data_IF_467623496714
#
_entry.id   IF_467623496714
#
_cell.length_a   1.000
_cell.length_b   1.000
_cell.length_c   1.000
_cell.angle_alpha   90.00
_cell.angle_beta   90.00
_cell.angle_gamma   90.00
#
_symmetry.space_group_name_H-M   'P 1'
#
loop_
_entity.id
_entity.type
_entity.pdbx_description
1 polymer ?
#
# COMPACT_ATOMS: atom_id res chain seq x y z
N UNK A 1 -8.05 11.20 -9.15
CA UNK A 1 -6.30 10.37 -9.98
C UNK A 1 -6.27 9.27 -9.84
N UNK A 2 -7.64 8.39 -9.62
CA UNK A 2 -7.83 7.38 -10.29
C UNK A 2 -7.91 7.03 -11.52
N UNK A 3 -8.45 7.79 -12.00
CA UNK A 3 -8.30 7.91 -13.69
C UNK A 3 -7.04 7.81 -13.99
N UNK A 4 -6.25 8.14 -13.79
CA UNK A 4 -4.93 8.52 -14.08
C UNK A 4 -3.50 7.63 -13.51
N UNK A 5 -4.04 6.21 -13.35
CA UNK A 5 -3.30 5.53 -13.39
C UNK A 5 -2.54 5.26 -14.29
N UNK A 6 -1.73 4.33 -14.82
CA UNK A 6 -0.78 3.97 -16.07
C UNK A 6 -1.71 3.95 -17.38
N UNK A 7 -3.11 4.20 -17.13
CA UNK A 7 -3.61 4.13 -18.54
C UNK A 7 -3.66 5.72 -18.78
N UNK A 8 -3.29 6.75 -18.14
CA UNK A 8 -3.57 8.06 -18.43
C UNK A 8 -2.34 9.21 -18.27
N UNK A 9 -0.88 8.39 -17.58
CA UNK A 9 0.09 9.38 -17.70
C UNK A 9 0.81 8.96 -19.07
N UNK A 10 1.00 9.99 -19.78
CA UNK A 10 1.95 10.23 -21.17
C UNK A 10 2.83 10.95 -21.05
N UNK A 11 2.71 12.11 -20.21
CA UNK A 11 3.96 13.18 -19.90
C UNK A 11 4.74 12.85 -19.23
N UNK A 12 6.19 13.07 -19.41
CA UNK A 12 7.63 13.51 -18.05
C UNK A 12 6.78 13.64 -17.04
N UNK A 13 6.98 13.00 -15.74
CA UNK A 13 6.56 13.39 -14.44
C UNK A 13 7.45 14.33 -13.87
N UNK A 14 6.68 15.38 -13.64
CA UNK A 14 7.79 16.58 -13.04
C UNK A 14 7.75 16.36 -11.29
N UNK A 15 6.80 15.55 -10.82
CA UNK A 15 7.28 15.34 -9.37
C UNK A 15 8.55 14.57 -9.29
N UNK A 16 9.23 14.94 -8.08
CA UNK A 16 10.60 14.12 -8.09
C UNK A 16 10.21 13.53 -6.37
N UNK A 17 11.49 12.69 -6.16
CA UNK A 17 11.87 12.46 -5.08
C UNK A 17 11.93 13.61 -3.67
N UNK A 18 11.33 14.29 -2.82
CA UNK A 18 12.24 15.09 -2.07
C UNK A 18 13.64 14.81 -1.65
N UNK A 19 14.12 13.74 -1.12
CA UNK A 19 15.41 13.18 -0.59
C UNK A 19 16.26 12.97 -1.65
N UNK A 20 16.09 12.85 -2.70
CA UNK A 20 16.92 12.40 -4.33
C UNK A 20 16.27 12.76 -5.24
N UNK A 21 16.32 14.06 -6.21
CA UNK A 21 15.68 14.31 -7.09
C UNK A 21 15.96 13.16 -8.32
N UNK A 22 16.90 12.41 -8.49
CA UNK A 22 17.26 11.65 -9.58
C UNK A 22 16.57 10.43 -9.30
N UNK A 23 15.72 10.45 -7.83
CA UNK A 23 14.98 9.03 -7.74
C UNK A 23 13.26 9.41 -7.84
N UNK A 24 12.81 8.18 -7.98
CA UNK A 24 11.38 8.07 -8.10
C UNK A 24 10.59 8.45 -6.85
N UNK A 25 9.51 9.38 -6.52
CA UNK A 25 8.81 9.55 -5.54
C UNK A 25 7.43 8.33 -5.40
N UNK A 26 7.53 7.40 -6.37
CA UNK A 26 6.77 6.23 -6.78
C UNK A 26 5.41 6.64 -7.77
N UNK A 27 4.67 5.36 -7.31
CA UNK A 27 3.23 5.60 -8.31
C UNK A 27 2.40 5.01 -7.24
N UNK A 28 0.45 5.70 -7.86
CA UNK A 28 0.53 6.83 -8.76
C UNK A 28 0.11 8.23 -8.10
N UNK A 29 -0.14 7.85 -6.24
CA UNK A 29 -0.31 9.02 -5.21
C UNK A 29 1.00 9.72 -5.14
N UNK A 30 1.83 9.79 -6.10
CA UNK A 30 3.58 10.28 -6.24
C UNK A 30 3.34 11.95 -5.67
N UNK A 31 2.71 12.81 -6.16
CA UNK A 31 2.27 14.19 -6.12
C UNK A 31 1.97 14.45 -4.16
N UNK A 32 0.83 13.15 -3.72
CA UNK A 32 0.24 13.61 -2.58
C UNK A 32 1.42 13.56 -1.77
N UNK A 33 2.11 12.28 -1.86
CA UNK A 33 3.27 11.53 -0.67
C UNK A 33 4.60 12.37 -0.78
N UNK A 34 5.02 13.58 -2.28
CA UNK A 34 6.00 14.27 -2.39
C UNK A 34 5.30 15.56 -1.80
N UNK A 35 4.16 16.36 -1.96
CA UNK A 35 3.92 17.17 -1.46
C UNK A 35 3.76 17.33 0.44
N UNK A 36 3.92 16.30 1.00
CA UNK A 36 3.88 15.70 2.45
C UNK A 36 5.00 15.70 3.02
N UNK A 37 5.95 15.42 2.50
CA UNK A 37 7.14 15.41 2.64
C UNK A 37 8.38 16.04 2.12
N UNK A 38 7.76 17.01 1.25
CA UNK A 38 8.53 18.54 1.30
C UNK A 38 7.57 19.70 2.00
N UNK A 39 6.99 18.94 2.75
CA UNK A 39 6.03 20.28 3.83
C UNK A 39 5.27 21.34 2.71
N UNK A 40 4.92 21.00 1.75
CA UNK A 40 3.73 21.57 1.14
C UNK A 40 2.56 21.62 1.25
N UNK A 41 2.06 20.91 2.51
CA UNK A 41 0.96 19.99 3.18
C UNK A 41 1.25 19.45 4.65
N UNK A 42 0.26 19.55 5.30
CA UNK A 42 0.31 19.11 6.50
C UNK A 42 -0.10 17.14 6.02
N UNK A 43 -1.23 16.74 5.38
CA UNK A 43 -1.98 16.14 4.81
C UNK A 43 -2.36 15.82 3.01
N UNK A 44 -2.62 14.86 3.07
CA UNK A 44 -2.90 14.59 1.69
C UNK A 44 -4.22 13.05 1.87
N UNK A 45 -4.96 12.99 0.43
CA UNK A 45 -5.48 12.11 0.49
C UNK A 45 -4.26 11.39 -1.30
N UNK A 46 -4.67 10.13 -0.91
CA UNK A 46 -4.71 9.45 -2.12
C UNK A 46 -5.24 7.99 -2.54
N UNK A 47 -5.19 7.45 -3.74
CA UNK A 47 -5.75 6.09 -3.78
C UNK A 47 -4.76 4.73 -4.33
N UNK A 48 -5.50 3.92 -3.94
CA UNK A 48 -4.64 2.73 -4.36
C UNK A 48 -5.55 1.66 -4.60
N UNK A 49 -5.05 1.02 -5.95
CA UNK A 49 -5.11 0.21 -6.46
C UNK A 49 -4.92 -1.41 -6.17
N UNK A 50 -2.93 -0.85 -6.29
CA UNK A 50 -2.05 -1.77 -5.97
C UNK A 50 -0.89 -1.91 -4.78
N UNK A 51 -0.49 -0.99 -5.14
CA UNK A 51 0.62 -0.29 -3.73
C UNK A 51 0.38 1.56 -4.53
N UNK A 52 -0.15 2.10 -4.61
CA UNK A 52 -0.18 3.66 -5.22
C UNK A 52 -0.34 4.42 -3.49
N UNK A 53 -0.68 3.99 -2.68
CA UNK A 53 -0.52 4.78 -1.48
C UNK A 53 0.80 4.68 -0.50
N UNK A 54 0.82 3.06 -0.23
CA UNK A 54 2.41 2.64 0.47
C UNK A 54 3.65 2.71 -0.56
N UNK A 55 3.64 2.48 -1.63
CA UNK A 55 4.81 2.82 -2.39
C UNK A 55 4.97 4.27 -2.52
N UNK A 56 4.53 4.99 -3.22
CA UNK A 56 4.43 6.50 -2.51
C UNK A 56 5.15 6.41 -1.12
N UNK A 57 4.51 6.92 -0.45
CA UNK A 57 4.64 6.83 1.08
C UNK A 57 6.20 6.26 1.61
N UNK A 58 6.39 4.93 0.98
CA UNK A 58 7.89 4.28 1.55
C UNK A 58 8.80 5.10 1.05
N UNK A 59 8.54 5.56 -0.76
CA UNK A 59 9.66 5.95 -1.34
C UNK A 59 10.35 7.57 -0.73
N UNK A 60 8.87 8.34 -0.35
CA UNK A 60 8.60 10.10 0.20
C UNK A 60 9.55 9.90 1.48
N UNK A 61 9.30 8.66 1.94
CA UNK A 61 9.63 8.95 3.96
C UNK A 61 8.19 9.55 4.30
N UNK A 62 6.81 9.07 4.06
CA UNK A 62 6.05 9.43 4.93
C UNK A 62 5.08 8.39 4.89
N UNK A 63 4.40 8.98 5.97
CA UNK A 63 3.53 7.93 6.99
C UNK A 63 1.85 7.78 5.68
N UNK A 64 1.85 6.51 5.44
CA UNK A 64 1.17 6.40 4.62
C UNK A 64 -0.30 5.10 5.13
N UNK A 65 -1.46 5.41 5.03
CA UNK A 65 -2.21 4.62 5.53
C UNK A 65 -3.28 3.89 4.38
N UNK A 66 -3.47 2.61 3.86
CA UNK A 66 -4.22 2.65 2.80
C UNK A 66 -5.68 2.03 3.85
N UNK A 67 -6.97 2.35 3.50
CA UNK A 67 -8.12 1.86 4.18
C UNK A 67 -8.36 0.80 3.68
N UNK A 68 -9.05 -0.45 4.10
CA UNK A 68 -10.14 -1.09 3.96
C UNK A 68 -10.74 -0.70 2.52
N UNK A 69 -11.26 -1.71 1.90
CA UNK A 69 -11.98 -1.54 0.88
C UNK A 69 -13.50 -0.65 1.41
N UNK A 70 -13.83 0.74 0.82
CA UNK A 70 -15.07 1.15 1.31
C UNK A 70 -14.63 1.13 3.37
N UNK A 71 -13.53 1.60 3.73
CA UNK A 71 -13.68 1.63 4.70
C UNK A 71 -13.23 3.33 5.24
N UNK A 72 -12.73 4.22 3.88
CA UNK A 72 -13.42 5.54 4.06
C UNK A 72 -14.33 5.74 2.67
N UNK A 73 -15.60 6.27 2.97
CA UNK A 73 -16.50 6.92 2.14
C UNK A 73 -15.56 7.46 0.59
N UNK A 74 -15.80 6.29 -0.61
CA UNK A 74 -15.34 6.78 -1.82
C UNK A 74 -16.29 7.47 -2.88
N UNK A 75 -17.61 8.46 -2.38
CA UNK A 75 -18.61 9.15 -2.85
C UNK A 75 -17.79 10.31 -3.47
N UNK A 76 -18.25 10.37 -4.60
CA UNK A 76 -17.54 11.60 -5.25
C UNK A 76 -16.10 11.32 -5.79
N UNK A 77 -15.35 9.83 -5.71
CA UNK A 77 -14.40 9.37 -6.40
C UNK A 77 -14.83 8.35 -7.65
N UNK A 78 -14.01 9.40 -9.17
CA UNK A 78 -14.09 8.32 -10.46
C UNK A 78 -13.21 6.84 -10.02
N UNK A 79 -14.38 5.80 -9.77
CA UNK A 79 -13.31 4.69 -9.68
C UNK A 79 -13.34 3.76 -10.88
N UNK A 80 -11.80 3.65 -11.53
CA UNK A 80 -11.50 2.79 -12.39
C UNK A 80 -12.06 1.48 -12.17
N UNK A 81 -11.62 1.03 -10.93
CA UNK A 81 -11.79 -0.74 -10.43
C UNK A 81 -12.60 -1.06 -9.10
N UNK A 82 -14.28 -0.61 -9.15
CA UNK A 82 -15.09 -0.72 -7.66
C UNK A 82 -14.41 -1.25 -7.20
N UNK A 83 -13.93 -3.13 -7.52
CA UNK A 83 -13.98 -4.27 -6.40
C UNK A 83 -12.09 -3.73 -5.70
N UNK A 84 -11.62 -2.76 -6.47
CA UNK A 84 -9.95 -2.60 -5.50
C UNK A 84 -9.29 -1.76 -5.14
N UNK A 85 -10.41 -0.24 -5.97
CA UNK A 85 -9.59 0.72 -5.57
C UNK A 85 -10.04 1.58 -4.12
N UNK A 86 -9.14 1.53 -3.26
CA UNK A 86 -9.64 2.44 -2.18
C UNK A 86 -8.88 3.80 -2.06
N UNK A 87 -9.64 4.40 -0.64
CA UNK A 87 -8.75 5.83 -0.63
C UNK A 87 -7.64 5.73 0.25
N UNK A 88 -6.42 6.03 0.63
CA UNK A 88 -5.57 6.30 1.10
C UNK A 88 -5.11 7.39 1.90
N UNK A 89 -4.14 7.85 2.84
CA UNK A 89 -3.68 8.73 3.53
C UNK A 89 -2.41 8.97 3.71
N UNK A 90 -2.31 10.28 3.82
CA UNK A 90 -0.53 10.65 3.80
C UNK A 90 -0.73 11.71 4.82
N UNK A 91 0.56 11.45 6.03
CA UNK A 91 1.02 12.34 6.71
C UNK A 91 2.24 12.41 7.37
N UNK A 92 2.86 13.16 8.07
CA UNK A 92 4.29 13.00 8.41
C UNK A 92 4.14 12.55 10.37
N UNK A 93 3.38 12.09 10.68
CA UNK A 93 3.09 11.63 11.74
C UNK A 93 1.98 10.59 11.92
N UNK A 94 1.76 9.51 12.46
CA UNK A 94 0.22 8.37 12.58
C UNK A 94 -0.56 9.28 13.47
N UNK A 95 -0.57 10.45 14.44
CA UNK A 95 -1.08 10.84 15.05
C UNK A 95 -2.07 11.70 14.01
N UNK A 96 -1.39 12.40 13.15
CA UNK A 96 -2.10 12.82 11.83
C UNK A 96 -3.17 12.07 11.26
N UNK A 97 -2.01 10.75 10.73
CA UNK A 97 -3.18 9.86 9.98
C UNK A 97 -4.34 9.47 10.63
N UNK A 98 -4.07 9.21 12.35
CA UNK A 98 -5.09 8.99 12.81
C UNK A 98 -6.44 10.14 13.12
N UNK A 99 -6.53 11.40 12.77
CA UNK A 99 -6.84 12.56 13.42
C UNK A 99 -7.46 12.52 11.70
N UNK A 100 -6.72 12.58 10.48
CA UNK A 100 -7.12 12.57 9.49
C UNK A 100 -8.56 11.68 8.66
N UNK A 101 -8.07 10.38 9.49
CA UNK A 101 -8.94 8.97 9.45
C UNK A 101 -10.11 9.52 10.27
N UNK A 102 -10.37 9.85 11.14
CA UNK A 102 -11.79 10.27 12.54
C UNK A 102 -12.75 11.65 11.55
N UNK A 103 -12.04 12.51 11.10
CA UNK A 103 -12.54 13.14 10.73
C UNK A 103 -13.55 13.18 8.84
N UNK A 104 -12.66 12.23 8.40
CA UNK A 104 -13.41 11.44 7.10
C UNK A 104 -14.29 10.22 7.44
N UNK A 105 -14.34 9.87 8.98
CA UNK A 105 -15.23 8.54 9.02
C UNK A 105 -16.43 8.91 9.97
N UNK A 106 -15.85 9.93 10.50
CA UNK A 106 -16.75 10.21 11.94
C UNK A 106 -16.46 8.87 13.18
N UNK A 107 -15.45 7.91 12.94
CA UNK A 107 -15.23 6.84 13.48
C UNK A 107 -13.97 7.63 14.71
N UNK A 108 -14.19 6.95 15.96
CA UNK A 108 -13.18 7.12 17.33
C UNK A 108 -12.47 6.05 17.46
N UNK A 109 -11.17 6.52 18.05
CA UNK A 109 -10.82 5.14 19.11
C UNK A 109 -11.37 4.01 19.65
N UNK A 110 -10.59 3.04 19.23
CA UNK A 110 -11.00 1.81 20.17
C UNK A 110 -9.52 1.31 20.98
N UNK A 111 -10.14 0.61 21.70
CA UNK A 111 -8.53 -0.31 22.71
C UNK A 111 -7.81 -0.19 21.76
N UNK A 112 -5.94 -0.55 22.91
CA UNK A 112 -5.46 -0.95 22.70
C UNK A 112 -5.27 -2.77 22.26
N UNK A 113 -5.03 -3.14 21.78
CA UNK A 113 -4.64 -4.60 21.97
C UNK A 113 -3.19 -4.99 22.57
N UNK A 114 -3.07 -5.54 23.09
CA UNK A 114 -2.39 -6.21 24.85
C UNK A 114 -2.44 -7.74 25.47
N UNK A 115 -1.19 -8.46 24.81
CA UNK A 115 -0.21 -8.18 24.12
C UNK A 115 -0.33 -8.11 22.13
N UNK A 116 -0.26 -7.44 21.49
CA UNK A 116 0.32 -7.66 20.22
C UNK A 116 0.61 -8.93 19.72
N UNK A 117 -0.19 -9.67 19.01
CA UNK A 117 0.22 -10.73 18.11
C UNK A 117 0.61 -10.11 16.89
N UNK A 118 1.91 -9.93 16.28
CA UNK A 118 2.25 -9.52 15.07
C UNK A 118 2.68 -11.15 14.18
N UNK A 119 2.72 -11.25 12.83
CA UNK A 119 3.20 -11.83 12.17
C UNK A 119 3.88 -11.21 11.40
N UNK A 120 5.25 -11.68 11.45
CA UNK A 120 5.98 -11.86 10.09
C UNK A 120 5.84 -12.14 8.47
N UNK A 121 5.59 -11.71 7.98
CA UNK A 121 5.34 -12.27 6.55
C UNK A 121 6.25 -12.11 5.17
N UNK A 122 6.67 -13.18 4.75
CA UNK A 122 7.30 -13.46 3.86
C UNK A 122 6.49 -13.44 2.87
N UNK A 123 6.30 -12.66 1.83
CA UNK A 123 5.16 -13.21 0.60
C UNK A 123 6.38 -13.19 -0.35
N UNK A 124 5.84 -13.65 -1.51
CA UNK A 124 6.46 -14.70 -2.63
C UNK A 124 7.34 -13.98 -3.11
N UNK A 125 7.30 -12.43 -3.21
CA UNK A 125 8.51 -11.98 -3.46
C UNK A 125 9.88 -11.38 -2.62
N UNK A 126 9.64 -12.03 -1.13
CA UNK A 126 10.77 -11.34 -0.46
C UNK A 126 12.33 -11.97 -0.76
N UNK A 127 12.37 -12.78 -1.97
CA UNK A 127 13.66 -13.09 -2.47
C UNK A 127 13.79 -11.61 -3.44
N UNK A 128 12.79 -10.58 -3.86
CA UNK A 128 12.84 -9.34 -4.32
C UNK A 128 13.70 -8.08 -3.44
N UNK A 129 13.53 -8.48 -1.96
CA UNK A 129 14.00 -7.76 -0.61
C UNK A 129 15.39 -7.47 -0.87
N UNK A 130 15.85 -6.43 -0.80
CA UNK A 130 17.21 -5.44 -0.16
C UNK A 130 17.99 -6.10 0.87
N UNK A 131 18.78 -5.97 1.33
CA UNK A 131 19.72 -6.54 2.26
C UNK A 131 19.46 -4.98 4.17
N UNK A 132 19.02 -4.23 3.41
CA UNK A 132 18.09 -3.04 4.43
C UNK A 132 17.07 -3.33 4.34
N UNK A 133 16.03 -3.55 3.79
CA UNK A 133 14.80 -4.29 3.89
C UNK A 133 14.81 -5.44 4.83
N UNK A 134 15.24 -6.59 4.73
CA UNK A 134 15.72 -7.52 5.39
C UNK A 134 16.09 -7.09 6.98
N UNK A 135 16.93 -6.39 7.06
CA UNK A 135 17.31 -6.11 8.53
C UNK A 135 16.55 -5.41 8.97
N UNK A 136 15.49 -4.15 8.61
CA UNK A 136 14.29 -3.54 8.96
C UNK A 136 13.77 -4.11 9.30
N UNK A 137 12.98 -5.52 8.86
CA UNK A 137 12.13 -6.47 9.10
C UNK A 137 12.44 -6.85 10.27
N UNK A 138 13.77 -7.76 10.48
CA UNK A 138 14.20 -8.36 11.58
C UNK A 138 14.55 -7.27 13.02
N UNK A 139 14.82 -6.21 12.88
CA UNK A 139 15.35 -4.94 13.69
C UNK A 139 14.02 -4.53 14.59
N UNK A 140 12.61 -4.49 13.71
CA UNK A 140 11.47 -4.03 13.81
C UNK A 140 10.58 -5.39 14.36
N UNK A 141 10.94 -6.89 14.37
CA UNK A 141 10.67 -7.78 15.06
C UNK A 141 11.27 -7.82 16.45
N UNK A 142 12.31 -7.80 16.52
CA UNK A 142 13.37 -8.14 17.43
C UNK A 142 13.01 -6.34 18.64
N UNK A 143 12.50 -5.31 18.21
CA UNK A 143 12.59 -4.26 19.24
C UNK A 143 11.04 -4.62 19.89
N UNK A 144 10.22 -5.12 18.63
CA UNK A 144 8.65 -5.22 19.25
C UNK A 144 8.51 -6.12 19.78
N UNK A 145 9.49 -7.47 19.60
CA UNK A 145 9.60 -8.86 20.82
C UNK A 145 9.87 -8.14 22.35
N UNK A 146 10.86 -7.57 22.62
CA UNK A 146 11.70 -6.70 23.36
C UNK A 146 10.44 -5.82 24.29
N UNK A 147 9.57 -5.22 23.87
CA UNK A 147 8.85 -4.22 24.30
C UNK A 147 7.05 -4.83 24.25
N UNK A 148 7.27 -6.44 24.46
CA UNK A 148 6.56 -7.35 24.62
C UNK A 148 5.21 -8.07 23.64
N UNK A 149 5.48 -7.46 22.56
CA UNK A 149 4.68 -8.17 21.62
C UNK A 149 5.02 -9.39 21.42
N UNK A 150 4.18 -10.51 20.50
CA UNK A 150 4.50 -11.48 20.25
C UNK A 150 4.62 -11.87 18.79
N UNK A 151 6.01 -12.52 18.50
CA UNK A 151 6.32 -12.01 17.58
C UNK A 151 6.37 -13.53 16.82
N UNK A 152 5.80 -13.85 15.55
CA UNK A 152 5.98 -15.50 14.72
C UNK A 152 6.09 -15.11 13.46
N UNK A 153 6.99 -16.19 13.04
CA UNK A 153 6.54 -16.39 11.33
C UNK A 153 5.52 -16.64 11.18
N UNK A 154 4.76 -16.15 9.75
CA UNK A 154 4.15 -16.69 8.93
C UNK A 154 4.37 -17.46 7.53
N UNK A 155 3.82 -18.33 7.41
CA UNK A 155 3.71 -19.26 6.51
C UNK A 155 2.36 -18.73 5.42
N UNK A 156 2.83 -18.11 4.33
CA UNK A 156 1.40 -17.84 4.18
C UNK A 156 0.62 -19.05 3.04
N UNK A 157 -0.51 -19.55 3.05
CA UNK A 157 -1.12 -21.00 2.60
C UNK A 157 -0.99 -20.71 0.62
N UNK A 158 -0.60 -21.58 0.05
CA UNK A 158 -0.18 -21.20 -1.72
C UNK A 158 -1.23 -20.69 -2.14
N UNK A 159 -2.18 -20.36 -1.70
CA UNK A 159 -3.74 -19.75 -2.36
C UNK A 159 -3.04 -18.49 -2.92
N UNK A 160 -2.33 -18.15 -1.74
CA UNK A 160 -1.95 -16.34 -1.61
C UNK A 160 -1.14 -16.08 -3.05
N UNK A 161 -0.05 -17.42 -3.05
CA UNK A 161 0.82 -17.30 -4.71
C UNK A 161 -0.32 -18.02 -5.79
N UNK A 162 -1.09 -18.13 -6.08
CA UNK A 162 -1.47 -18.62 -6.58
C UNK A 162 -2.86 -17.57 -7.54
N UNK A 163 -3.24 -16.23 -6.50
CA UNK A 163 -4.06 -15.32 -7.12
C UNK A 163 -3.29 -14.20 -7.38
N UNK A 164 -2.25 -14.52 -7.94
CA UNK A 164 -1.19 -13.26 -8.52
C UNK A 164 -1.67 -12.96 -9.62
N UNK A 165 -2.15 -13.87 -10.45
CA UNK A 165 -2.58 -13.23 -12.19
C UNK A 165 -4.31 -12.85 -11.89
N UNK A 166 -4.91 -12.94 -11.06
CA UNK A 166 -6.43 -12.77 -11.28
C UNK A 166 -5.97 -11.34 -10.98
N UNK A 167 -5.10 -10.83 -10.10
CA UNK A 167 -5.01 -8.83 -9.98
C UNK A 167 -5.09 -8.82 -11.29
N UNK A 168 -4.31 -8.93 -12.34
CA UNK A 168 -4.37 -8.07 -13.80
C UNK A 168 -5.91 -8.56 -14.16
N UNK A 169 -6.00 -9.60 -14.51
CA UNK A 169 -7.88 -9.69 -14.73
C UNK A 169 -8.79 -9.05 -14.55
N UNK A 170 -8.95 -8.53 -13.04
CA UNK A 170 -9.87 -8.05 -12.19
C UNK A 170 -9.55 -6.52 -12.69
N UNK A 171 -8.55 -5.85 -12.62
CA UNK A 171 -7.89 -4.80 -13.02
C UNK A 171 -8.22 -4.34 -13.93
N UNK A 172 -7.60 -5.10 -15.02
CA UNK A 172 -7.98 -4.90 -16.58
C UNK A 172 -9.08 -4.94 -17.22
N UNK A 173 -10.69 -6.05 -16.66
CA UNK A 173 -11.75 -5.90 -16.90
C UNK A 173 -12.60 -4.72 -16.26
N UNK A 174 -12.21 -4.26 -15.29
CA UNK A 174 -12.86 -3.54 -14.66
C UNK A 174 -12.55 -1.86 -15.09
N UNK A 175 -11.45 -1.86 -15.40
CA UNK A 175 -10.69 -0.48 -15.86
C UNK A 175 -11.40 -0.32 -17.23
N UNK A 176 -11.29 -1.31 -18.29
CA UNK A 176 -11.97 -1.46 -19.44
C UNK A 176 -13.69 -1.10 -19.26
N UNK A 177 -14.23 -1.22 -18.12
CA UNK A 177 -15.31 -1.38 -18.26
C UNK A 177 -15.76 0.39 -18.04
N UNK A 178 -14.88 0.64 -17.27
CA UNK A 178 -15.30 2.31 -16.18
C UNK A 178 -14.07 3.26 -17.19
N UNK A 179 -13.86 2.51 -18.16
CA UNK A 179 -12.79 3.65 -19.26
C UNK A 179 -13.37 3.48 -20.71
N UNK A 180 -14.75 3.00 -20.64
CA UNK A 180 -15.17 2.30 -21.90
C UNK A 180 -15.43 3.52 -22.95
N UNK A 181 -15.87 4.49 -22.56
CA UNK A 181 -15.88 6.07 -23.31
C UNK A 181 -14.50 6.76 -23.94
N UNK A 182 -13.39 6.39 -23.03
CA UNK A 182 -12.12 7.18 -23.57
C UNK A 182 -11.71 5.85 -24.54
N UNK A 183 -11.78 4.77 -23.97
CA UNK A 183 -11.06 3.66 -25.19
C UNK A 183 -11.58 4.00 -26.18
N UNK A 184 -13.21 3.65 -26.67
CA UNK A 184 -13.94 4.01 -27.86
C UNK A 184 -14.00 5.52 -28.61
N UNK A 185 -13.22 6.39 -28.02
CA UNK A 185 -12.92 7.20 -28.91
C UNK A 185 -11.88 8.21 -28.89
N UNK A 186 -10.95 7.78 -28.00
CA UNK A 186 -9.76 8.11 -27.73
C UNK A 186 -8.71 7.48 -27.88
N UNK A 187 -8.92 6.09 -28.16
CA UNK A 187 -7.45 4.84 -28.07
C UNK A 187 -6.42 5.18 -28.38
N UNK A 188 -6.30 6.26 -29.72
CA UNK A 188 -5.33 6.64 -30.56
C UNK A 188 -4.24 7.55 -29.80
N UNK A 189 -4.69 8.76 -28.73
CA UNK A 189 -4.12 9.15 -27.91
C UNK A 189 -3.72 8.32 -26.92
N UNK A 190 -3.87 7.00 -26.29
CA UNK A 190 -3.02 6.04 -25.48
C UNK A 190 -1.75 5.54 -26.50
N UNK A 191 -1.22 5.92 -25.32
CA UNK A 191 0.68 5.26 -25.25
C UNK A 191 0.71 3.59 -25.34
N UNK A 192 1.85 3.15 -25.96
CA UNK A 192 1.53 1.94 -26.32
C UNK A 192 1.53 1.28 -25.73
N UNK A 193 2.36 1.17 -24.55
CA UNK A 193 1.82 0.26 -23.46
C UNK A 193 0.28 0.25 -22.73
N UNK A 194 -0.33 1.94 -22.66
CA UNK A 194 -1.90 1.30 -22.29
C UNK A 194 -2.71 0.85 -23.20
N UNK A 195 -2.19 0.78 -24.95
CA UNK A 195 -2.89 -0.03 -26.38
C UNK A 195 -3.13 -1.24 -25.60
N UNK A 196 -1.54 -2.01 -25.41
CA UNK A 196 -1.13 -3.27 -25.17
C UNK A 196 -2.41 -3.82 -23.84
N UNK A 197 -2.37 -2.82 -22.68
CA UNK A 197 -3.46 -3.25 -21.88
C UNK A 197 -4.56 -3.47 -22.46
N UNK A 198 -5.11 -2.38 -23.29
CA UNK A 198 -6.11 -2.74 -23.75
C UNK A 198 -6.83 -3.98 -24.48
N UNK A 199 -5.47 -3.96 -25.37
CA UNK A 199 -5.77 -5.65 -26.32
C UNK A 199 -5.81 -6.68 -24.84
N UNK A 200 -4.83 -6.81 -24.41
CA UNK A 200 -5.38 -7.50 -23.22
C UNK A 200 -6.46 -8.02 -22.59
N UNK A 201 -7.26 -6.76 -22.40
CA UNK A 201 -8.58 -6.73 -21.79
C UNK A 201 -9.06 -7.51 -22.82
N UNK A 202 -9.11 -6.91 -23.59
CA UNK A 202 -10.10 -7.71 -25.22
C UNK A 202 -10.11 -8.78 -25.26
N UNK A 203 -9.11 -10.07 -24.53
CA UNK A 203 -8.80 -11.12 -24.71
C UNK A 203 -9.22 -11.54 -23.52
N UNK A 204 -10.18 -11.12 -22.49
CA UNK A 204 -10.72 -11.69 -21.25
C UNK A 204 -12.25 -11.72 -21.66
N UNK A 205 -12.82 -12.68 -21.38
CA UNK A 205 -14.10 -13.16 -21.09
C UNK A 205 -14.75 -12.56 -19.43
N UNK A 206 -15.92 -12.64 -19.52
CA UNK A 206 -16.80 -12.23 -18.28
C UNK A 206 -16.71 -13.29 -17.34
N UNK A 207 -16.79 -14.47 -18.03
CA UNK A 207 -16.22 -15.35 -17.03
C UNK A 207 -15.28 -16.13 -16.31
N UNK A 208 -14.14 -15.23 -16.74
CA UNK A 208 -12.82 -15.49 -16.43
C UNK A 208 -12.77 -14.40 -15.43
N UNK A 209 -13.73 -13.25 -15.06
CA UNK A 209 -13.42 -12.24 -14.80
C UNK A 209 -14.46 -12.71 -13.50
N UNK A 210 -15.37 -13.35 -13.44
CA UNK A 210 -16.11 -13.96 -12.32
C UNK A 210 -15.38 -15.23 -11.65
N UNK A 211 -14.49 -16.08 -12.40
CA UNK A 211 -13.62 -16.67 -11.55
C UNK A 211 -13.09 -16.27 -10.59
N UNK A 212 -12.21 -15.13 -11.19
CA UNK A 212 -11.53 -14.53 -10.83
C UNK A 212 -11.77 -13.83 -9.33
N UNK A 213 -13.01 -13.48 -9.34
CA UNK A 213 -13.57 -13.01 -8.42
C UNK A 213 -13.86 -14.05 -7.10
N UNK A 214 -14.27 -15.09 -7.16
CA UNK A 214 -14.68 -15.95 -7.13
C UNK A 214 -13.65 -16.63 -5.50
N UNK A 215 -12.76 -16.85 -7.05
CA UNK A 215 -10.73 -17.14 -6.10
C UNK A 215 -10.37 -16.21 -5.00
N UNK A 216 -10.69 -14.75 -5.65
CA UNK A 216 -10.35 -14.12 -4.10
C UNK A 216 -11.10 -13.75 -3.24
N UNK A 217 -12.19 -14.31 -3.21
CA UNK A 217 -13.27 -14.00 -2.50
C UNK A 217 -13.07 -15.44 -1.27
N UNK A 218 -12.72 -16.44 -1.81
CA UNK A 218 -11.81 -17.57 -0.83
C UNK A 218 -10.78 -17.35 -0.31
N UNK A 219 -10.09 -16.28 -0.94
CA UNK A 219 -8.40 -15.88 -0.33
C UNK A 219 -8.51 -15.11 0.85
N UNK A 220 -9.88 -14.35 0.63
CA UNK A 220 -10.40 -13.30 2.12
C UNK A 220 -10.42 -14.06 3.17
N UNK A 221 -11.65 -15.19 2.51
CA UNK A 221 -11.68 -15.73 3.82
C UNK A 221 -10.61 -16.29 4.78
N UNK A 222 -9.49 -16.99 3.75
CA UNK A 222 -8.31 -17.74 4.12
C UNK A 222 -7.27 -16.26 5.10
N UNK A 223 -7.43 -15.29 4.30
CA UNK A 223 -6.82 -13.92 4.99
C UNK A 223 -7.31 -13.83 6.51
N UNK A 224 -8.65 -13.87 6.55
CA UNK A 224 -9.67 -13.73 7.87
C UNK A 224 -9.57 -14.16 8.81
N UNK A 225 -9.25 -16.15 8.58
CA UNK A 225 -8.47 -17.03 9.18
C UNK A 225 -7.27 -17.05 9.82
N UNK A 226 -6.57 -16.35 9.16
CA UNK A 226 -4.87 -16.01 9.74
C UNK A 226 -5.13 -14.91 10.96
N UNK A 227 -6.02 -13.86 10.46
CA UNK A 227 -6.18 -13.00 11.78
C UNK A 227 -6.84 -13.26 12.68
N UNK A 228 -7.15 -14.36 12.96
CA UNK A 228 -7.60 -15.06 14.24
C UNK A 228 -6.67 -15.33 15.41
N UNK A 229 -5.12 -15.54 14.63
CA UNK A 229 -4.37 -15.20 15.49
C UNK A 229 -3.49 -13.94 15.29
N UNK A 230 -3.64 -13.30 14.63
CA UNK A 230 -2.76 -12.27 14.80
C UNK A 230 -3.72 -10.69 14.58
N UNK A 231 -3.10 -9.84 15.60
CA UNK A 231 -3.15 -8.38 15.49
C UNK A 231 -3.10 -7.38 14.32
N UNK A 232 -1.55 -7.82 13.76
CA UNK A 232 -1.03 -7.43 12.52
C UNK A 232 -0.10 -8.29 11.76
N UNK A 233 0.20 -7.69 10.97
CA UNK A 233 1.48 -8.19 10.52
C UNK A 233 1.99 -7.44 9.63
N UNK A 234 3.55 -8.07 9.91
CA UNK A 234 4.53 -7.34 9.69
C UNK A 234 5.22 -7.29 8.38
N UNK A 235 5.57 -6.55 7.13
CA UNK A 235 5.76 -7.29 5.67
C UNK A 235 7.04 -5.75 5.33
N UNK A 236 7.47 -6.04 3.92
CA UNK A 236 8.30 -4.86 3.77
C UNK A 236 7.40 -4.04 2.97
N UNK A 237 7.30 -3.13 2.62
CA UNK A 237 6.50 -1.94 1.91
C UNK A 237 7.28 -1.84 0.58
N UNK A 238 8.00 -1.52 0.47
CA UNK A 238 8.84 -1.87 -1.19
C UNK A 238 10.14 -2.91 -0.60
N UNK A 239 10.80 -3.38 -1.92
CA UNK A 239 12.14 -3.84 -2.07
C UNK A 239 13.53 -3.33 -0.97
N UNK A 240 13.05 -2.09 -1.00
CA UNK A 240 14.40 -1.09 0.07
C UNK A 240 14.15 0.29 -0.77
N UNK A 241 15.17 0.76 -1.14
CA UNK A 241 15.25 2.88 -0.79
C UNK A 241 14.54 2.96 -2.47
N UNK A 242 13.89 4.18 -2.62
CA UNK A 242 13.49 4.49 -4.11
C UNK A 242 14.18 4.15 -5.10
N UNK A 243 14.20 3.36 -6.14
CA UNK A 243 15.05 3.26 -7.30
C UNK A 243 15.38 4.86 -8.02
N UNK A 244 16.61 4.79 -8.31
CA UNK A 244 16.47 5.71 -9.42
C UNK A 244 16.00 5.66 -10.73
N UNK A 245 15.73 6.82 -11.05
CA UNK A 245 14.77 6.93 -12.46
C UNK A 245 13.23 7.34 -12.12
N UNK A 246 13.03 8.64 -12.51
CA UNK A 246 11.52 8.98 -12.08
C UNK A 246 10.70 7.94 -12.60
N UNK A 247 11.06 6.84 -13.89
CA UNK A 247 10.07 6.45 -14.67
C UNK A 247 10.05 4.57 -13.59
N UNK A 248 11.25 4.65 -13.15
CA UNK A 248 10.84 3.08 -12.45
C UNK A 248 9.96 3.67 -11.34
N UNK A 249 9.28 1.98 -11.44
CA UNK A 249 8.10 1.71 -10.56
C UNK A 249 8.13 0.66 -10.09
N UNK A 250 8.06 0.13 -8.63
CA UNK A 250 8.54 -0.93 -7.77
C UNK A 250 7.08 -1.29 -7.14
N UNK A 251 6.69 0.08 -7.22
CA UNK A 251 5.84 0.26 -5.76
C UNK A 251 4.27 -0.94 -5.69
N UNK A 252 4.18 -1.85 -6.60
CA UNK A 252 2.89 -2.54 -6.22
C UNK A 252 3.09 -4.17 -5.67
N UNK A 253 4.43 -4.56 -5.67
CA UNK A 253 5.05 -5.80 -5.23
C UNK A 253 4.47 -6.54 -3.95
N UNK A 254 4.99 -5.41 -3.02
CA UNK A 254 4.78 -6.10 -1.70
C UNK A 254 3.12 -5.62 -1.41
N UNK A 255 2.62 -4.69 -2.20
CA UNK A 255 1.21 -3.95 -1.34
C UNK A 255 0.17 -4.55 -1.95
N UNK A 256 0.62 -5.10 -3.12
CA UNK A 256 -0.81 -5.90 -4.18
C UNK A 256 -1.15 -6.86 -3.43
N UNK A 257 -1.05 -8.04 -2.39
CA UNK A 257 -1.44 -9.16 -1.97
C UNK A 257 -2.93 -8.17 -1.13
N UNK A 258 -2.10 -7.50 -0.21
CA UNK A 258 -2.53 -6.87 0.90
C UNK A 258 -4.28 -5.69 0.50
N UNK A 259 -4.01 -5.31 -1.00
CA UNK A 259 -5.11 -4.72 -1.50
C UNK A 259 -6.33 -5.74 -1.92
N UNK A 260 -5.58 -6.26 -2.57
CA UNK A 260 -6.88 -7.64 -2.96
C UNK A 260 -7.43 -8.50 -1.86
N UNK A 261 -6.44 -8.77 -0.37
CA UNK A 261 -7.58 -9.21 0.26
C UNK A 261 -8.39 -7.87 0.78
N UNK A 262 -8.42 -6.60 0.79
CA UNK A 262 -9.15 -6.00 1.56
C UNK A 262 -8.46 -5.22 3.18
N UNK A 263 -7.55 -5.84 3.33
CA UNK A 263 -6.83 -5.26 4.50
C UNK A 263 -6.42 -3.99 4.50
N UNK A 264 -6.48 -2.71 5.94
CA UNK A 264 -5.56 -1.73 5.84
C UNK A 264 -4.38 -2.00 6.05
N UNK A 265 -3.47 -1.00 5.63
CA UNK A 265 -2.06 -1.31 5.13
C UNK A 265 -1.39 0.25 6.12
N UNK A 266 -0.54 0.22 7.00
CA UNK A 266 0.09 1.60 7.50
C UNK A 266 1.99 1.18 7.05
N UNK A 267 2.22 2.53 6.49
CA UNK A 267 3.40 2.59 5.83
C UNK A 267 4.08 3.57 7.18
N UNK A 268 5.61 2.49 7.78
CA UNK A 268 6.63 3.63 8.53
C UNK A 268 7.59 3.79 7.81
N UNK A 269 8.06 5.24 8.11
CA UNK A 269 9.12 5.45 7.50
C UNK A 269 10.15 5.58 8.93
N UNK A 270 10.77 4.54 9.27
CA UNK A 270 11.45 4.47 10.40
C UNK A 270 13.25 4.16 9.88
N UNK A 271 13.63 3.44 8.61
CA UNK A 271 14.72 3.21 8.80
C UNK A 271 15.59 3.97 7.40
N UNK A 272 16.62 4.15 7.62
CA UNK A 272 17.65 4.78 6.76
C UNK A 272 18.77 3.72 5.94
N UNK A 273 18.41 3.45 4.47
CA UNK A 273 19.50 2.72 4.08
C UNK A 273 20.67 3.33 3.69
N UNK A 274 21.48 2.46 2.75
CA UNK A 274 22.72 2.52 2.79
C UNK A 274 23.11 3.95 1.69
N UNK A 275 22.18 4.67 1.06
CA UNK A 275 22.36 6.07 0.24
C UNK A 275 21.59 6.70 1.07
N UNK A 276 21.45 6.69 2.40
CA UNK A 276 20.57 7.67 3.12
C UNK A 276 19.04 8.19 2.86
N UNK A 277 18.40 7.10 2.09
CA UNK A 277 17.25 7.23 1.89
C UNK A 277 15.87 6.41 2.73
N UNK A 278 14.68 6.70 3.09
CA UNK A 278 13.68 5.86 3.31
C UNK A 278 13.58 4.48 3.18
N UNK A 279 13.88 3.46 4.29
CA UNK A 279 13.60 1.99 4.24
C UNK A 279 12.25 2.00 4.81
N UNK A 280 11.11 1.41 4.50
CA UNK A 280 10.43 1.39 4.76
C UNK A 280 9.10 -0.04 5.40
N UNK A 281 8.62 -0.44 6.21
CA UNK A 281 7.99 -1.53 6.19
C UNK A 281 6.80 -1.09 6.46
N UNK A 282 5.65 -2.01 6.23
CA UNK A 282 4.19 -1.76 6.41
C UNK A 282 3.37 -2.83 7.67
N UNK A 283 2.68 -2.35 8.40
CA UNK A 283 1.86 -3.04 9.35
C UNK A 283 0.26 -3.47 8.18
N UNK A 284 -0.14 -4.46 8.30
CA UNK A 284 -1.40 -5.07 7.78
C UNK A 284 -2.13 -5.30 9.11
N UNK A 285 -3.58 -4.82 8.84
CA UNK A 285 -4.24 -5.15 9.81
C UNK A 285 -5.47 -6.05 9.20
N UNK A 286 -6.36 -6.53 10.19
CA UNK A 286 -7.56 -7.29 9.99
C UNK A 286 -8.47 -6.93 8.33
N UNK A 287 -8.72 -7.09 7.75
CA UNK A 287 -10.09 -5.72 6.60
C UNK A 287 -11.20 -5.60 7.75
N UNK A 288 -11.98 -4.40 7.47
CA UNK A 288 -13.04 -3.80 8.18
C UNK A 288 -12.26 -3.33 9.45
N UNK A 289 -11.18 -3.34 10.40
CA UNK A 289 -10.73 -3.15 11.34
C UNK A 289 -9.61 -2.08 11.25
N UNK A 290 -10.44 -1.11 10.63
CA UNK A 290 -9.51 0.35 10.01
C UNK A 290 -8.94 1.01 11.15
N UNK A 291 -9.68 1.03 12.45
CA UNK A 291 -9.81 1.84 13.60
C UNK A 291 -8.62 1.14 14.58
N UNK A 292 -8.84 0.13 14.58
CA UNK A 292 -8.01 -1.01 15.65
C UNK A 292 -6.71 -1.21 14.77
N UNK A 293 -6.50 -1.35 13.68
CA UNK A 293 -5.18 -1.53 12.56
C UNK A 293 -4.72 -0.10 13.07
N UNK A 294 -5.29 1.30 13.14
CA UNK A 294 -4.39 2.37 13.31
C UNK A 294 -3.92 2.65 14.64
N UNK A 295 -4.81 2.26 15.90
CA UNK A 295 -4.20 2.66 17.43
C UNK A 295 -3.51 1.54 17.40
N UNK A 296 -2.94 -0.02 16.95
CA UNK A 296 -2.17 -0.69 17.28
C UNK A 296 -0.85 0.01 16.62
N UNK A 297 -1.15 0.30 15.31
CA UNK A 297 0.30 0.71 14.42
C UNK A 297 0.80 2.12 15.37
N UNK A 298 -0.56 3.32 16.02
CA UNK A 298 0.55 3.88 16.83
C UNK A 298 0.92 3.20 17.62
N UNK A 299 0.89 2.47 18.89
CA UNK A 299 1.40 1.91 19.81
C UNK A 299 3.01 1.39 19.20
N UNK A 300 2.54 0.51 17.74
CA UNK A 300 3.93 0.07 17.10
C UNK A 300 5.11 0.98 17.32
N UNK A 301 4.22 2.47 16.82
CA UNK A 301 5.54 3.74 16.25
C UNK A 301 5.98 4.20 17.96
N UNK A 302 5.30 4.07 18.52
CA UNK A 302 5.70 4.48 19.85
C UNK A 302 6.85 3.68 20.24
N UNK A 303 6.47 2.44 20.65
CA UNK A 303 7.38 1.35 21.10
C UNK A 303 8.76 1.39 19.81
N UNK A 304 8.62 1.48 18.79
CA UNK A 304 9.95 2.15 17.60
C UNK A 304 10.97 2.90 18.02
N UNK A 305 9.90 4.27 18.53
CA UNK A 305 10.20 5.87 18.42
C UNK A 305 11.00 5.76 19.92
N UNK A 306 10.53 4.92 21.05
CA UNK A 306 11.35 4.52 22.42
C UNK A 306 12.80 3.94 22.28
N UNK A 307 12.52 3.21 21.69
CA UNK A 307 13.41 2.30 21.16
C UNK A 307 15.29 2.91 20.73
N UNK A 308 14.88 3.37 19.30
CA UNK A 308 15.64 3.85 18.20
C UNK A 308 15.83 4.98 18.48
N UNK A 309 14.90 6.37 19.21
CA UNK A 309 15.31 8.00 19.44
C UNK A 309 14.84 8.28 18.48
N UNK A 310 15.81 8.94 18.13
CA UNK A 310 15.45 10.32 16.63
C UNK A 310 15.25 9.27 15.74
N UNK A 311 14.21 9.69 14.77
CA UNK A 311 13.90 8.59 13.22
C UNK A 311 14.30 9.53 12.02
N UNK A 312 15.15 8.94 11.48
CA UNK A 312 15.76 9.85 9.77
C UNK A 312 14.81 10.97 9.75
N UNK A 313 13.58 10.47 9.16
CA UNK A 313 12.55 10.89 8.35
C UNK A 313 11.44 11.73 8.86
N UNK A 314 11.37 11.87 10.47
CA UNK A 314 10.07 12.26 11.17
C UNK A 314 10.62 13.30 11.84
N UNK A 315 10.60 14.52 11.26
CA UNK A 315 10.59 15.68 12.41
C UNK A 315 9.35 16.40 13.24
#
# INVERSE_FOLDING_TARGET
KSVTTKFACPSPRKTVNHHDFSRTPGESSSGSAAAVADFMVPLANGTQTGGSVIGPAANCGVYGFKASLDGIDRGGLRHCKPSIDTIGLFARSLEDLVLMYSVQTGRGSVEVTDPLRIGVVRTSDWDETEPCMQKAIQQVGNILGKTGAIISEVELPPVFKEIIPDFSIVNGWEATIALKNEISNYLDSFNSHNRERVEFVSSLTEAKYKNSMKVLSKARVEMDRLFENYDLFLSPALSGEAPVGLKEVRTATFARLWTQMYTPSVCFPIFEGPNGLPVCFQMIGRRNSDEQTLVNAKRVDDQLKGALGEVPFIL
#
